data_IF_912004841947
#
_entry.id   IF_912004841947
#
_cell.length_a   1.000
_cell.length_b   1.000
_cell.length_c   1.000
_cell.angle_alpha   90.00
_cell.angle_beta   90.00
_cell.angle_gamma   90.00
#
_symmetry.space_group_name_H-M   'P 1'
#
loop_
_entity.id
_entity.type
_entity.pdbx_description
1 polymer ?
#
# COMPACT_ATOMS: atom_id res chain seq x y z
N UNK A 1 24.20 -10.50 -14.39
CA UNK A 1 23.92 -10.00 -13.49
C UNK A 1 22.62 -9.29 -13.59
N UNK A 2 22.18 -8.45 -14.30
CA UNK A 2 20.81 -7.54 -14.33
C UNK A 2 19.68 -8.31 -15.13
N UNK A 3 19.87 -9.28 -15.23
CA UNK A 3 18.27 -9.77 -15.77
C UNK A 3 17.70 -10.41 -14.42
N UNK A 4 18.33 -11.20 -13.35
CA UNK A 4 17.53 -11.51 -12.27
C UNK A 4 17.23 -10.37 -11.44
N UNK A 5 18.03 -9.38 -11.32
CA UNK A 5 17.18 -8.49 -10.21
C UNK A 5 16.53 -7.87 -10.89
N UNK A 6 16.69 -7.38 -12.18
CA UNK A 6 15.46 -7.06 -12.60
C UNK A 6 14.07 -7.61 -12.90
N UNK A 7 14.43 -9.19 -12.98
CA UNK A 7 12.93 -10.09 -13.14
C UNK A 7 12.32 -10.11 -11.34
N UNK A 8 13.18 -9.68 -10.69
CA UNK A 8 13.01 -9.98 -9.06
C UNK A 8 12.37 -8.25 -8.66
N UNK A 9 12.40 -7.44 -9.05
CA UNK A 9 12.22 -6.25 -9.30
C UNK A 9 11.01 -6.05 -9.61
N UNK A 10 10.32 -6.45 -10.98
CA UNK A 10 9.17 -6.60 -11.24
C UNK A 10 8.44 -7.36 -10.82
N UNK A 11 8.52 -8.72 -10.26
CA UNK A 11 8.01 -9.53 -9.60
C UNK A 11 7.56 -8.85 -8.26
N UNK A 12 8.49 -8.48 -7.46
CA UNK A 12 8.42 -7.14 -6.27
C UNK A 12 7.28 -6.28 -6.78
N UNK A 13 7.68 -5.27 -7.47
CA UNK A 13 6.59 -4.62 -8.22
C UNK A 13 5.15 -4.74 -8.20
N UNK A 14 5.02 -5.91 -9.08
CA UNK A 14 3.70 -6.30 -9.33
C UNK A 14 2.94 -6.88 -8.04
N UNK A 15 3.59 -7.59 -7.23
CA UNK A 15 2.88 -8.20 -5.87
C UNK A 15 2.59 -7.40 -4.60
N UNK A 16 3.84 -5.99 -4.78
CA UNK A 16 3.53 -4.93 -4.39
C UNK A 16 1.61 -3.95 -4.65
N UNK A 17 1.80 -4.43 -5.90
CA UNK A 17 0.45 -3.57 -6.45
C UNK A 17 -0.50 -4.31 -6.57
N UNK A 18 -0.37 -5.70 -6.69
CA UNK A 18 -1.63 -6.46 -6.48
C UNK A 18 -2.14 -6.32 -4.76
N UNK A 19 -1.09 -6.74 -3.83
CA UNK A 19 -1.18 -5.88 -2.40
C UNK A 19 -1.93 -5.19 -1.82
N UNK A 20 -1.28 -3.83 -2.52
CA UNK A 20 -2.60 -2.47 -2.33
C UNK A 20 -3.37 -2.36 -3.41
N UNK A 21 -4.00 -3.31 -4.28
CA UNK A 21 -5.30 -3.26 -4.57
C UNK A 21 -6.21 -4.19 -3.85
N UNK A 22 -5.21 -4.85 -3.00
CA UNK A 22 -6.16 -5.81 -2.12
C UNK A 22 -6.60 -5.27 -0.21
N UNK A 23 -5.68 -3.98 -0.62
CA UNK A 23 -5.58 -3.47 0.54
C UNK A 23 -6.85 -2.28 0.38
N UNK A 24 -6.38 -1.71 -0.33
CA UNK A 24 -7.78 -0.83 -0.76
C UNK A 24 -9.15 -1.48 -0.73
N UNK A 25 -9.48 -2.66 -1.81
CA UNK A 25 -10.73 -3.41 -1.55
C UNK A 25 -10.99 -3.58 -0.29
N UNK A 26 -10.01 -4.36 0.76
CA UNK A 26 -10.38 -4.47 1.99
C UNK A 26 -10.80 -3.22 2.73
N UNK A 27 -10.08 -1.97 2.65
CA UNK A 27 -10.18 -1.06 3.44
C UNK A 27 -11.77 -0.58 2.80
N UNK A 28 -12.15 -0.49 1.46
CA UNK A 28 -13.50 0.19 1.46
C UNK A 28 -14.38 -1.12 1.26
N UNK A 29 -14.42 -2.50 1.54
CA UNK A 29 -15.19 -3.27 2.16
C UNK A 29 -15.92 -3.15 3.24
N UNK A 30 -14.05 -2.94 4.22
CA UNK A 30 -14.50 -2.76 5.80
C UNK A 30 -15.20 -1.24 6.18
N UNK A 31 -14.97 -0.55 5.32
CA UNK A 31 -15.90 0.64 5.41
C UNK A 31 -17.34 0.54 5.38
N UNK A 32 -17.57 -0.12 4.89
CA UNK A 32 -19.19 -0.52 4.07
C UNK A 32 -19.93 -1.30 5.46
N UNK A 33 -19.54 -2.53 5.69
CA UNK A 33 -19.93 -3.19 6.50
C UNK A 33 -19.57 -3.00 7.82
N UNK A 34 -18.94 -1.84 8.33
CA UNK A 34 -18.58 -1.80 9.51
C UNK A 34 -17.91 -2.81 10.54
N UNK A 35 -17.34 -3.99 9.94
CA UNK A 35 -17.03 -5.06 10.67
C UNK A 35 -15.47 -5.59 10.18
N UNK A 36 -15.26 -6.44 10.95
CA UNK A 36 -13.77 -6.84 10.67
C UNK A 36 -13.86 -7.76 9.01
N UNK A 37 -13.18 -7.88 7.98
CA UNK A 37 -13.32 -8.72 7.01
C UNK A 37 -12.88 -10.02 7.65
N UNK A 38 -13.52 -11.17 7.77
CA UNK A 38 -13.09 -12.64 8.45
C UNK A 38 -11.58 -12.47 9.61
N UNK A 39 -11.47 -11.46 10.25
CA UNK A 39 -10.58 -11.04 11.33
C UNK A 39 -9.90 -10.78 10.64
N UNK A 40 -9.54 -10.00 9.57
CA UNK A 40 -8.55 -8.86 8.74
C UNK A 40 -9.50 -7.72 9.05
N UNK A 41 -8.25 -6.26 9.87
CA UNK A 41 -8.56 -5.04 10.12
C UNK A 41 -8.16 -3.98 9.45
N UNK A 42 -7.69 -4.41 7.98
CA UNK A 42 -7.20 -3.20 7.13
C UNK A 42 -7.24 -1.77 7.56
N UNK A 43 -8.32 -1.17 8.47
CA UNK A 43 -8.60 0.32 8.76
C UNK A 43 -8.07 0.28 10.20
N UNK A 44 -7.95 -0.22 10.71
CA UNK A 44 -7.10 -0.67 12.40
C UNK A 44 -5.70 -0.83 12.15
N UNK A 45 -5.38 -1.74 11.66
CA UNK A 45 -4.00 -1.34 10.99
C UNK A 45 -3.59 -0.25 10.02
N UNK A 46 -4.12 0.38 9.85
CA UNK A 46 -3.74 1.71 9.51
C UNK A 46 -3.58 2.90 10.26
N UNK A 47 -4.85 2.87 11.36
CA UNK A 47 -5.02 3.82 12.21
C UNK A 47 -3.98 3.38 13.26
N UNK A 48 -3.35 2.20 13.72
CA UNK A 48 -2.29 1.78 14.36
C UNK A 48 -0.64 2.23 13.94
N UNK A 49 -0.87 2.26 12.57
CA UNK A 49 0.53 2.52 11.81
C UNK A 49 0.48 4.11 11.92
N UNK A 50 0.08 4.90 12.86
CA UNK A 50 0.00 5.91 12.85
C UNK A 50 0.46 6.97 12.12
N UNK A 51 1.37 8.17 13.11
CA UNK A 51 2.12 8.96 11.96
C UNK A 51 2.99 8.73 11.26
N UNK A 52 3.28 7.47 11.05
CA UNK A 52 4.34 6.88 10.44
C UNK A 52 3.90 6.64 8.84
N UNK A 53 2.56 6.23 9.00
CA UNK A 53 1.83 6.56 7.24
C UNK A 53 1.60 7.87 6.82
N UNK A 54 1.03 8.70 7.42
CA UNK A 54 1.11 10.12 6.86
C UNK A 54 2.45 10.55 6.49
N UNK A 55 3.49 10.29 7.14
CA UNK A 55 4.97 10.63 6.98
C UNK A 55 5.38 9.73 5.37
N UNK A 56 4.60 8.74 4.88
CA UNK A 56 5.05 8.01 4.17
C UNK A 56 4.69 8.43 3.08
N UNK A 57 3.26 8.68 3.17
CA UNK A 57 2.13 9.06 2.00
C UNK A 57 3.00 11.28 1.82
N UNK A 58 3.23 11.69 2.70
CA UNK A 58 3.95 12.78 2.64
C UNK A 58 5.13 12.71 1.48
N UNK A 59 5.87 12.07 2.12
CA UNK A 59 7.66 11.73 1.07
C UNK A 59 6.99 11.14 -0.45
N UNK A 60 5.95 10.10 -0.49
CA UNK A 60 5.76 10.21 -1.94
C UNK A 60 4.97 11.18 -2.16
N UNK A 61 3.95 11.81 -2.00
CA UNK A 61 3.56 13.49 -2.80
C UNK A 61 5.13 14.41 -2.78
N UNK A 62 5.73 14.56 -2.04
CA UNK A 62 6.66 15.01 -2.27
C UNK A 62 7.78 14.65 -3.61
N UNK A 63 7.92 13.37 -3.62
CA UNK A 63 8.62 12.38 -4.65
C UNK A 63 8.17 13.10 -6.00
N UNK A 64 6.50 12.81 -5.89
CA UNK A 64 5.64 13.07 -7.26
C UNK A 64 5.98 14.27 -7.34
N UNK A 65 5.47 15.46 -6.75
CA UNK A 65 5.83 17.10 -6.66
C UNK A 65 7.14 16.95 -7.48
N UNK A 66 8.46 16.80 -6.99
CA UNK A 66 9.57 17.14 -7.67
C UNK A 66 10.32 15.56 -8.70
N UNK A 67 9.58 15.28 -8.61
CA UNK A 67 9.84 14.05 -9.95
C UNK A 67 8.96 13.79 -10.88
N UNK A 68 7.77 15.13 -11.03
CA UNK A 68 7.05 14.74 -12.55
C UNK A 68 7.92 16.22 -13.03
N UNK A 69 8.67 15.74 -14.27
CA UNK A 69 8.83 16.05 -15.30
C UNK A 69 7.30 16.88 -16.09
#
# INVERSE_FOLDING_TARGET
MDNIFSGLKKLLTSLISLGLQFLCLGVIVQLLIDEKILGWDPIGNIQDAGPAFIGVIAFIVLYLLFNKK
#
